data_IF_931585953907
#
_entry.id   IF_931585953907
#
_cell.length_a   1.000
_cell.length_b   1.000
_cell.length_c   1.000
_cell.angle_alpha   90.00
_cell.angle_beta   90.00
_cell.angle_gamma   90.00
#
_symmetry.space_group_name_H-M   'P 1'
#
loop_
_entity.id
_entity.type
_entity.pdbx_description
1 polymer ?
#
# COMPACT_ATOMS: atom_id res chain seq x y z
N UNK A 1 6.01 -4.41 -4.85
CA UNK A 1 5.09 -3.77 -3.47
C UNK A 1 4.65 -4.90 -2.72
N UNK A 2 5.54 -5.46 -1.77
CA UNK A 2 5.44 -6.42 -0.84
C UNK A 2 3.71 -7.09 -1.03
N UNK A 3 3.17 -6.51 -0.27
CA UNK A 3 2.04 -7.28 -0.30
C UNK A 3 1.06 -7.57 -1.43
N UNK A 4 1.47 -7.12 -2.76
CA UNK A 4 0.46 -7.25 -3.87
C UNK A 4 1.31 -7.80 -5.05
N UNK A 5 2.63 -8.17 -5.06
CA UNK A 5 3.53 -8.82 -5.50
C UNK A 5 4.83 -9.83 -4.77
N UNK A 6 4.76 -9.63 -3.50
CA UNK A 6 5.89 -10.81 -3.09
C UNK A 6 7.23 -9.95 -3.17
N UNK A 7 7.32 -9.48 -3.40
CA UNK A 7 8.75 -8.42 -3.76
C UNK A 7 9.29 -7.78 -2.41
N UNK A 8 10.82 -7.32 -2.26
CA UNK A 8 10.95 -6.84 -1.47
C UNK A 8 10.50 -5.23 -1.44
N UNK A 9 10.45 -5.07 0.11
CA UNK A 9 9.44 -3.75 0.30
C UNK A 9 10.66 -2.28 -0.65
N UNK A 10 9.53 -1.34 -1.52
CA UNK A 10 10.30 -0.39 -1.84
C UNK A 10 11.08 0.80 -1.29
N UNK A 11 10.64 0.99 -0.32
CA UNK A 11 10.99 2.15 0.71
C UNK A 11 10.74 1.42 2.17
N UNK A 12 11.66 2.58 3.18
CA UNK A 12 11.90 2.97 4.35
C UNK A 12 10.66 3.32 4.77
N UNK A 13 9.96 2.83 5.72
CA UNK A 13 8.62 3.62 6.80
C UNK A 13 9.56 4.02 7.87
N UNK A 14 9.64 5.24 8.85
CA UNK A 14 9.90 5.64 9.77
C UNK A 14 8.98 6.66 10.58
N UNK A 15 8.96 6.36 11.71
CA UNK A 15 7.66 7.17 12.44
C UNK A 15 7.99 8.27 12.97
N UNK A 16 7.64 9.53 12.43
CA UNK A 16 8.40 10.61 13.27
C UNK A 16 7.37 11.69 14.18
N UNK A 17 6.90 10.49 14.65
CA UNK A 17 6.00 10.93 15.80
C UNK A 17 5.56 9.68 16.60
N UNK A 18 4.88 9.76 17.98
CA UNK A 18 4.05 8.65 18.28
C UNK A 18 3.02 7.99 17.02
N UNK A 19 2.91 6.75 17.11
CA UNK A 19 1.87 6.14 15.71
C UNK A 19 1.23 5.05 16.50
N UNK A 20 0.25 5.16 16.30
CA UNK A 20 -0.43 3.84 16.59
C UNK A 20 -1.13 3.23 14.91
N UNK A 21 -0.74 1.90 14.83
CA UNK A 21 -0.72 1.44 13.44
C UNK A 21 -1.69 -0.13 13.99
N UNK A 22 -2.29 -0.46 12.89
CA UNK A 22 -3.24 -1.51 12.95
C UNK A 22 -2.54 -2.58 11.37
N UNK A 23 -1.60 -3.92 12.13
CA UNK A 23 -1.29 -4.38 10.79
C UNK A 23 -2.11 -4.79 9.52
N UNK A 24 -2.14 -4.86 8.69
CA UNK A 24 -2.78 -5.61 7.43
C UNK A 24 -1.87 -6.93 6.55
N UNK A 25 -2.81 -7.93 7.02
CA UNK A 25 -1.17 -9.26 5.87
C UNK A 25 -2.39 -9.26 4.87
N UNK A 26 -2.07 -10.08 3.70
CA UNK A 26 -2.20 -10.60 2.62
C UNK A 26 -3.88 -11.30 2.93
N UNK A 27 -3.79 -11.87 3.92
CA UNK A 27 -5.49 -12.69 4.17
C UNK A 27 -6.49 -11.44 4.55
N UNK A 28 -5.93 -11.04 5.53
CA UNK A 28 -6.79 -9.73 5.50
C UNK A 28 -7.28 -8.74 4.93
N UNK A 29 -6.27 -8.43 3.97
CA UNK A 29 -6.27 -7.42 2.86
C UNK A 29 -6.91 -8.06 1.74
N UNK A 30 -6.99 -9.45 0.90
CA UNK A 30 -7.74 -9.59 0.23
C UNK A 30 -9.57 -9.97 0.79
N UNK A 31 -9.58 -10.41 1.86
CA UNK A 31 -10.83 -10.24 2.59
C UNK A 31 -11.56 -9.31 2.71
N UNK A 32 -10.80 -8.21 2.51
CA UNK A 32 -11.31 -6.91 2.83
C UNK A 32 -12.01 -6.54 1.35
N UNK A 33 -11.18 -6.76 0.15
CA UNK A 33 -11.23 -6.66 -1.07
C UNK A 33 -12.79 -7.32 -1.50
N UNK A 34 -12.98 -9.14 -1.35
CA UNK A 34 -13.73 -9.79 -1.31
C UNK A 34 -15.33 -8.78 -0.72
N UNK A 35 -15.31 -8.55 0.51
CA UNK A 35 -16.11 -7.58 1.11
C UNK A 35 -16.51 -6.08 0.58
N UNK A 36 -15.43 -5.57 0.04
CA UNK A 36 -15.73 -4.11 -0.72
C UNK A 36 -14.75 -4.14 -1.56
N UNK A 37 -15.39 -4.17 -3.26
CA UNK A 37 -14.35 -4.65 -4.18
C UNK A 37 -13.92 -3.27 -4.59
N UNK A 38 -14.13 -1.99 -4.42
CA UNK A 38 -13.93 -0.81 -4.85
C UNK A 38 -12.46 -0.53 -4.23
N UNK A 39 -12.21 -1.08 -2.73
CA UNK A 39 -11.10 -0.35 -2.14
C UNK A 39 -9.77 -1.23 -3.18
N UNK A 40 -9.85 -2.15 -3.84
CA UNK A 40 -8.67 -2.56 -4.76
C UNK A 40 -8.67 -1.24 -5.69
N UNK A 41 -9.36 -0.80 -6.35
CA UNK A 41 -9.29 0.25 -7.44
C UNK A 41 -8.63 1.63 -6.72
N UNK A 42 -9.23 1.71 -5.44
CA UNK A 42 -9.15 2.99 -4.33
C UNK A 42 -7.24 2.57 -3.95
N UNK A 43 -6.53 1.52 -3.84
CA UNK A 43 -5.23 1.56 -3.50
C UNK A 43 -4.47 1.52 -4.84
N UNK A 44 -4.89 0.92 -6.08
CA UNK A 44 -4.15 0.80 -7.07
C UNK A 44 -4.17 2.74 -7.97
N UNK A 45 -4.90 3.45 -7.19
CA UNK A 45 -5.29 4.63 -7.90
C UNK A 45 -4.03 5.58 -6.95
N UNK A 46 -3.86 5.35 -6.20
CA UNK A 46 -2.60 5.70 -4.96
C UNK A 46 -1.08 4.82 -5.08
N UNK A 47 -1.51 3.73 -5.86
CA UNK A 47 0.00 3.52 -6.03
C UNK A 47 0.28 3.82 -7.50
N UNK A 48 -0.01 4.08 -8.11
CA UNK A 48 -0.14 4.96 -9.83
C UNK A 48 0.28 6.19 -9.40
N UNK A 49 -0.48 7.01 -8.88
CA UNK A 49 -0.02 8.44 -8.28
C UNK A 49 1.17 8.21 -7.51
N UNK A 50 1.85 7.63 -6.32
CA UNK A 50 3.16 7.37 -6.12
C UNK A 50 4.26 7.16 -6.51
N UNK A 51 4.05 6.26 -7.91
CA UNK A 51 5.17 5.82 -9.47
C UNK A 51 5.24 7.24 -9.87
N UNK A 52 3.92 8.16 -10.45
CA UNK A 52 3.94 9.49 -11.22
C UNK A 52 5.18 10.07 -9.86
N UNK A 53 4.60 10.32 -9.22
CA UNK A 53 5.65 11.46 -8.14
C UNK A 53 7.10 11.04 -7.87
N UNK A 54 7.35 9.55 -7.99
CA UNK A 54 8.23 9.41 -8.23
C UNK A 54 9.18 9.57 -9.13
N UNK A 55 8.74 9.50 -10.42
CA UNK A 55 9.29 9.85 -11.40
C UNK A 55 9.23 10.86 -11.98
N UNK A 56 8.76 11.96 -11.31
CA UNK A 56 8.68 13.52 -11.42
C UNK A 56 9.61 14.29 -10.39
N UNK A 57 9.87 13.24 -9.54
CA UNK A 57 10.73 13.72 -8.18
C UNK A 57 12.67 13.48 -8.77
N UNK A 58 12.91 13.35 -10.29
CA UNK A 58 13.91 12.90 -11.14
C UNK A 58 14.12 14.31 -12.24
#
# INVERSE_FOLDING_TARGET
MALVDDSPRSATAVAKTDCRLVPLDEKAFLDHIHRTPFFALQVMRILTNRLRNMNTAV
#
